data_IF_606706419720
#
_entry.id   IF_606706419720
#
_cell.length_a   1.000
_cell.length_b   1.000
_cell.length_c   1.000
_cell.angle_alpha   90.00
_cell.angle_beta   90.00
_cell.angle_gamma   90.00
#
_symmetry.space_group_name_H-M   'P 1'
#
loop_
_entity.id
_entity.type
_entity.pdbx_description
1 polymer ?
#
# COMPACT_ATOMS: atom_id res chain seq x y z
N UNK A 1 54.42 -36.96 -3.31
CA UNK A 1 55.25 -35.96 -4.16
C UNK A 1 54.64 -34.89 -4.89
N UNK A 2 54.70 -33.70 -4.59
CA UNK A 2 54.23 -32.45 -5.13
C UNK A 2 52.12 -32.39 -6.10
N UNK A 3 52.05 -31.92 -5.09
CA UNK A 3 51.29 -29.99 -4.54
C UNK A 3 51.09 -29.45 -5.99
N UNK A 4 49.81 -29.09 -6.29
CA UNK A 4 49.49 -27.97 -6.87
C UNK A 4 48.26 -27.28 -6.64
N UNK A 5 48.76 -26.18 -5.78
CA UNK A 5 47.48 -25.54 -5.03
C UNK A 5 46.96 -24.34 -6.47
N UNK A 6 45.94 -24.33 -6.45
CA UNK A 6 44.93 -23.48 -7.40
C UNK A 6 44.48 -22.27 -6.20
N UNK A 7 45.08 -21.46 -6.04
CA UNK A 7 44.58 -19.74 -5.41
C UNK A 7 43.16 -19.70 -5.43
N UNK A 8 41.93 -19.54 -4.72
CA UNK A 8 40.46 -18.47 -4.89
C UNK A 8 40.93 -17.44 -3.86
N UNK A 9 41.04 -16.03 -4.84
CA UNK A 9 41.77 -14.94 -4.01
C UNK A 9 40.50 -14.45 -2.98
N UNK A 10 40.30 -14.35 -1.65
CA UNK A 10 39.83 -14.02 -0.59
C UNK A 10 40.13 -12.22 -1.11
N UNK A 11 38.92 -11.32 -1.52
CA UNK A 11 38.72 -10.23 -1.50
C UNK A 11 38.86 -10.07 0.37
N UNK A 12 39.90 -9.35 0.99
CA UNK A 12 39.99 -8.14 1.65
C UNK A 12 39.50 -6.74 1.55
N UNK A 13 38.37 -6.09 1.31
CA UNK A 13 37.72 -4.64 1.32
C UNK A 13 38.34 -4.00 3.09
N UNK A 14 39.84 -3.68 2.97
CA UNK A 14 39.75 -2.73 4.28
C UNK A 14 39.58 -1.54 3.70
N UNK A 15 38.36 -0.59 4.78
CA UNK A 15 37.94 1.07 4.03
C UNK A 15 38.12 1.31 5.45
N UNK A 16 39.47 1.95 6.12
CA UNK A 16 39.15 2.67 7.27
C UNK A 16 38.56 4.16 6.46
N UNK A 17 37.58 4.77 7.09
CA UNK A 17 37.18 5.77 6.49
C UNK A 17 36.67 6.73 8.00
N UNK A 18 37.97 7.36 8.34
CA UNK A 18 37.30 8.35 9.56
C UNK A 18 36.67 9.73 8.98
N UNK A 19 35.48 9.70 9.51
CA UNK A 19 34.23 11.19 9.27
C UNK A 19 33.77 11.48 10.74
N UNK A 20 34.53 12.62 11.31
CA UNK A 20 33.80 13.31 11.84
C UNK A 20 32.93 13.69 10.96
N UNK A 21 31.62 13.65 11.70
CA UNK A 21 30.60 14.56 11.86
C UNK A 21 30.08 15.09 13.21
N UNK A 22 30.42 16.40 13.01
CA UNK A 22 29.71 17.44 14.17
C UNK A 22 28.57 17.30 14.40
N UNK A 23 27.89 17.27 15.58
CA UNK A 23 26.90 17.68 16.27
C UNK A 23 25.96 19.17 15.33
N UNK A 24 24.73 18.89 14.59
CA UNK A 24 23.90 19.50 14.88
C UNK A 24 22.51 19.07 14.57
N UNK A 25 21.60 19.16 15.96
CA UNK A 25 20.54 18.60 15.97
C UNK A 25 19.41 18.75 14.96
N UNK A 26 18.70 17.67 14.44
CA UNK A 26 17.31 17.80 14.61
C UNK A 26 16.66 16.55 14.50
N UNK A 27 15.90 16.18 15.43
CA UNK A 27 14.79 14.98 15.65
C UNK A 27 13.57 15.65 14.63
N UNK A 28 13.21 13.67 14.43
CA UNK A 28 11.91 14.16 13.78
C UNK A 28 11.77 14.16 12.32
N UNK A 29 11.72 12.99 11.53
CA UNK A 29 11.48 12.89 10.49
C UNK A 29 10.08 12.26 10.11
N UNK A 30 9.15 13.18 10.42
CA UNK A 30 7.75 12.61 10.36
C UNK A 30 7.90 12.73 8.70
N UNK A 31 7.15 11.38 7.37
CA UNK A 31 7.36 11.69 6.26
C UNK A 31 6.59 12.65 5.88
N UNK A 32 6.44 14.07 6.01
CA UNK A 32 5.10 14.84 5.17
C UNK A 32 4.80 14.27 4.25
N UNK A 33 3.35 14.57 3.47
CA UNK A 33 3.28 14.16 2.33
C UNK A 33 2.16 15.25 1.55
N UNK A 34 2.99 15.44 0.52
CA UNK A 34 2.19 16.56 -0.47
C UNK A 34 1.23 15.99 -1.43
N UNK A 35 -0.11 15.84 -1.13
CA UNK A 35 -0.80 15.48 -2.19
C UNK A 35 -1.40 16.85 -3.31
N UNK A 36 -1.24 16.16 -5.02
CA UNK A 36 -1.69 16.95 -5.79
C UNK A 36 -2.87 16.61 -5.89
N UNK A 37 -4.27 17.24 -6.48
CA UNK A 37 -5.11 17.01 -6.43
C UNK A 37 -5.50 17.95 -8.08
N UNK A 38 -6.28 17.20 -9.16
CA UNK A 38 -6.79 18.29 -10.18
C UNK A 38 -8.21 18.35 -11.02
N UNK A 39 -8.77 18.31 -11.57
CA UNK A 39 -9.96 17.83 -12.11
C UNK A 39 -9.25 17.51 -13.78
N UNK A 40 -10.45 16.55 -13.42
CA UNK A 40 -10.47 15.87 -15.58
C UNK A 40 -10.51 16.84 -16.15
N UNK A 41 -9.96 17.13 -17.91
CA UNK A 41 -9.63 17.78 -18.48
C UNK A 41 -10.45 17.14 -19.52
N UNK A 42 -11.54 17.70 -20.31
CA UNK A 42 -12.02 17.51 -21.27
C UNK A 42 -11.65 16.77 -22.71
N UNK A 43 -11.32 15.52 -23.26
CA UNK A 43 -10.41 15.05 -24.46
C UNK A 43 -9.15 14.78 -23.75
N UNK A 44 -9.02 14.30 -22.49
CA UNK A 44 -7.49 13.68 -22.26
C UNK A 44 -8.00 12.75 -21.59
N UNK A 45 -7.38 11.38 -22.11
CA UNK A 45 -7.29 9.98 -22.13
C UNK A 45 -6.77 9.63 -20.90
N UNK A 46 -5.50 10.04 -20.56
CA UNK A 46 -4.40 10.17 -19.34
C UNK A 46 -3.45 11.45 -19.21
N UNK A 47 -2.83 11.19 -18.12
CA UNK A 47 -1.88 12.50 -17.55
C UNK A 47 -0.83 12.24 -17.63
N UNK A 48 0.44 12.96 -17.75
CA UNK A 48 1.38 13.32 -17.33
C UNK A 48 1.89 13.89 -15.99
N UNK A 49 2.58 13.40 -15.36
CA UNK A 49 3.09 14.16 -14.06
C UNK A 49 4.31 14.39 -14.34
N UNK A 50 4.77 15.71 -14.69
CA UNK A 50 6.04 16.07 -15.05
C UNK A 50 6.94 16.48 -13.33
N UNK A 51 8.10 15.98 -13.57
CA UNK A 51 8.93 16.58 -12.36
C UNK A 51 10.21 17.36 -13.33
N UNK A 52 10.61 18.08 -13.08
CA UNK A 52 11.83 18.73 -13.32
C UNK A 52 12.33 19.14 -11.74
N UNK A 53 13.95 19.95 -12.22
CA UNK A 53 14.42 20.49 -10.89
C UNK A 53 14.76 22.18 -10.90
N UNK A 54 14.41 22.67 -12.36
CA UNK A 54 14.13 23.83 -13.36
C UNK A 54 12.69 23.94 -13.17
N UNK A 55 12.47 25.10 -13.09
CA UNK A 55 10.97 25.96 -12.79
C UNK A 55 10.53 25.88 -14.46
N UNK A 56 11.24 26.22 -15.72
CA UNK A 56 10.83 26.27 -16.99
C UNK A 56 10.80 25.39 -17.96
N UNK A 57 11.12 23.25 -16.57
CA UNK A 57 10.74 22.76 -17.32
C UNK A 57 11.56 22.46 -18.61
N UNK A 58 12.90 23.45 -18.60
CA UNK A 58 13.78 22.94 -19.82
C UNK A 58 14.21 21.18 -19.63
N UNK A 59 14.04 20.54 -18.85
CA UNK A 59 14.30 19.05 -18.91
C UNK A 59 13.23 18.19 -17.87
N UNK A 60 12.65 17.38 -18.69
CA UNK A 60 11.95 16.48 -17.37
C UNK A 60 12.69 15.55 -17.01
N UNK A 61 13.14 15.72 -15.47
CA UNK A 61 13.66 14.51 -15.14
C UNK A 61 13.11 13.59 -14.97
N UNK A 62 11.48 13.48 -14.37
CA UNK A 62 11.05 12.17 -14.19
C UNK A 62 9.84 12.71 -14.63
N UNK A 63 8.64 11.13 -15.38
CA UNK A 63 7.37 11.55 -15.63
C UNK A 63 6.27 10.20 -15.37
N UNK A 64 5.38 10.67 -14.77
CA UNK A 64 4.65 9.25 -14.20
C UNK A 64 3.07 9.66 -15.07
N UNK A 65 3.18 8.62 -16.25
CA UNK A 65 1.58 8.32 -16.65
C UNK A 65 0.54 8.25 -15.69
N UNK A 66 -1.00 8.75 -15.34
CA UNK A 66 -1.60 8.11 -14.68
C UNK A 66 -3.32 8.50 -15.32
N UNK A 67 -3.85 7.86 -14.99
CA UNK A 67 -5.49 7.93 -15.59
C UNK A 67 -6.46 8.61 -14.30
N UNK A 68 -5.52 8.35 -12.76
CA UNK A 68 -5.92 9.15 -11.89
C UNK A 68 -6.16 10.45 -11.68
N UNK A 69 -6.69 11.12 -10.69
CA UNK A 69 -6.96 12.84 -10.70
C UNK A 69 -6.68 13.14 -9.68
N UNK A 70 -5.15 12.44 -8.96
CA UNK A 70 -4.19 12.48 -7.38
C UNK A 70 -3.04 12.18 -7.80
N UNK A 71 -2.12 12.35 -6.83
CA UNK A 71 -1.01 11.67 -6.97
C UNK A 71 -0.38 12.20 -5.56
N UNK A 72 0.52 11.24 -4.78
CA UNK A 72 0.99 11.97 -3.51
C UNK A 72 2.38 11.68 -3.63
N UNK A 73 3.31 12.98 -2.79
CA UNK A 73 4.72 13.19 -2.99
C UNK A 73 5.46 12.73 -1.78
N UNK A 74 6.67 12.41 -1.36
CA UNK A 74 7.47 12.33 -0.58
C UNK A 74 7.96 13.24 -0.19
N UNK A 75 8.66 13.50 1.02
CA UNK A 75 9.70 14.68 1.39
C UNK A 75 10.74 14.34 0.15
N UNK A 76 11.30 13.76 -0.32
CA UNK A 76 12.63 13.10 -0.83
C UNK A 76 11.93 13.48 -2.29
N UNK A 77 10.73 14.27 -2.96
CA UNK A 77 10.37 14.83 -4.32
C UNK A 77 10.54 16.23 -3.85
N UNK A 78 10.91 17.09 -2.23
CA UNK A 78 10.64 18.27 -2.59
C UNK A 78 11.24 19.07 -3.29
N UNK A 79 12.49 18.48 -3.77
CA UNK A 79 13.50 19.48 -4.56
C UNK A 79 12.82 19.87 -6.14
N UNK A 80 11.97 19.30 -6.74
CA UNK A 80 10.74 19.24 -8.05
C UNK A 80 10.05 20.29 -8.04
N UNK A 81 10.06 20.68 -8.98
CA UNK A 81 8.38 21.29 -9.34
C UNK A 81 8.02 20.45 -10.30
N UNK A 82 6.71 20.32 -10.17
CA UNK A 82 5.81 19.46 -10.52
C UNK A 82 4.90 20.66 -11.56
N UNK A 83 4.33 19.66 -12.91
CA UNK A 83 3.22 20.22 -13.57
C UNK A 83 2.79 18.75 -14.39
N UNK A 84 1.28 18.78 -14.28
CA UNK A 84 0.38 18.03 -14.93
C UNK A 84 -0.18 18.41 -16.41
N UNK A 85 -0.06 17.26 -17.37
CA UNK A 85 -0.75 17.63 -18.34
C UNK A 85 -1.58 16.43 -19.01
N UNK A 86 -2.08 16.77 -19.74
CA UNK A 86 -3.46 15.85 -20.03
C UNK A 86 -3.13 15.59 -21.62
N UNK A 87 -3.27 14.53 -21.95
CA UNK A 87 -3.03 13.54 -23.34
C UNK A 87 -4.00 13.32 -23.84
N UNK A 88 -4.15 13.24 -25.05
CA UNK A 88 -5.69 13.09 -26.00
C UNK A 88 -5.20 11.38 -26.46
N UNK A 89 -6.46 10.69 -27.14
CA UNK A 89 -6.26 9.31 -27.45
C UNK A 89 -5.35 9.35 -28.53
N UNK A 90 -4.80 10.60 -29.25
CA UNK A 90 -4.07 10.26 -30.57
C UNK A 90 -2.75 10.92 -29.76
N UNK A 91 -2.07 11.11 -28.83
CA UNK A 91 -1.04 10.98 -28.09
C UNK A 91 -0.71 12.82 -27.91
N UNK A 92 -1.97 13.46 -28.39
CA UNK A 92 -1.48 14.98 -28.61
C UNK A 92 -1.50 15.18 -27.05
N UNK A 93 -0.80 16.41 -26.68
CA UNK A 93 -0.69 17.34 -25.41
C UNK A 93 -1.17 18.42 -25.24
N UNK A 94 -2.17 18.28 -24.40
CA UNK A 94 -2.80 19.39 -23.77
C UNK A 94 -2.05 20.74 -23.15
N UNK A 95 -2.75 21.58 -23.20
CA UNK A 95 -2.01 22.59 -21.92
C UNK A 95 -1.61 22.38 -21.03
N UNK A 96 -0.59 22.32 -20.33
CA UNK A 96 0.05 22.32 -18.85
C UNK A 96 -1.11 23.03 -18.09
N UNK A 97 -0.76 21.88 -16.47
CA UNK A 97 -1.29 22.83 -15.55
C UNK A 97 0.14 24.30 -14.90
N UNK A 98 -0.74 25.02 -13.84
CA UNK A 98 0.45 25.99 -13.78
C UNK A 98 1.48 24.64 -12.84
N UNK A 99 2.67 25.38 -12.58
CA UNK A 99 4.11 24.74 -12.07
C UNK A 99 3.72 25.18 -10.30
N UNK A 100 4.14 24.21 -9.86
CA UNK A 100 3.67 23.86 -8.27
C UNK A 100 5.49 23.40 -8.13
N UNK A 101 5.94 24.51 -7.01
CA UNK A 101 7.45 24.24 -5.90
C UNK A 101 6.69 23.07 -4.86
N UNK A 102 7.16 21.57 -5.56
CA UNK A 102 6.58 20.93 -4.14
C UNK A 102 7.52 21.23 -3.03
N UNK A 103 9.38 22.08 -2.69
CA UNK A 103 9.70 22.46 -1.81
C UNK A 103 8.74 23.59 -1.29
N UNK A 104 7.66 24.38 -1.34
CA UNK A 104 7.40 25.59 -1.20
C UNK A 104 5.88 24.62 -0.20
N UNK A 105 5.16 23.50 -0.94
CA UNK A 105 4.16 22.90 -0.53
C UNK A 105 4.60 21.94 0.68
N UNK A 106 5.88 21.66 0.75
CA UNK A 106 6.25 20.80 2.15
C UNK A 106 6.38 21.84 2.81
N UNK A 107 6.75 22.63 2.74
CA UNK A 107 7.35 23.96 4.00
C UNK A 107 5.63 24.15 4.67
N UNK A 108 5.17 24.99 3.39
CA UNK A 108 3.42 24.94 4.21
C UNK A 108 2.65 23.95 5.07
N UNK A 109 3.01 22.24 4.97
CA UNK A 109 2.31 21.70 5.55
C UNK A 109 2.17 22.39 6.34
N UNK A 110 0.90 21.94 7.76
CA UNK A 110 1.36 22.36 8.39
C UNK A 110 2.41 21.26 9.24
N UNK A 111 3.63 21.99 10.25
CA UNK A 111 4.07 20.94 11.37
C UNK A 111 2.91 20.61 12.46
N UNK A 112 2.31 19.20 12.17
CA UNK A 112 1.31 18.86 13.19
C UNK A 112 2.71 18.60 14.33
N UNK A 113 2.63 19.40 15.23
CA UNK A 113 3.18 18.57 16.24
C UNK A 113 2.22 17.69 17.05
N UNK A 114 2.49 16.65 16.78
CA UNK A 114 1.55 15.33 17.60
C UNK A 114 2.21 15.48 19.00
N UNK A 115 0.94 16.04 20.05
CA UNK A 115 1.26 16.19 21.25
C UNK A 115 1.50 14.68 21.69
N UNK A 116 2.32 14.28 21.71
CA UNK A 116 1.96 13.01 22.56
C UNK A 116 1.91 13.18 24.02
N UNK A 117 1.00 12.25 24.61
CA UNK A 117 0.97 11.94 26.08
C UNK A 117 2.49 12.40 26.46
N UNK A 118 2.25 13.12 27.51
CA UNK A 118 3.61 13.37 28.43
C UNK A 118 3.63 12.38 29.39
N UNK A 119 3.37 11.46 29.33
CA UNK A 119 3.09 10.20 29.82
C UNK A 119 3.99 8.84 29.19
N UNK A 120 4.11 9.51 27.66
CA UNK A 120 5.06 8.22 26.73
C UNK A 120 6.30 8.38 26.57
N UNK A 121 7.30 7.99 26.37
CA UNK A 121 8.83 7.47 26.02
C UNK A 121 8.95 7.18 24.85
N UNK A 122 9.62 7.35 24.04
CA UNK A 122 10.35 6.58 23.04
C UNK A 122 10.97 5.81 23.33
N UNK A 123 12.00 5.35 22.62
CA UNK A 123 13.58 4.37 23.54
C UNK A 123 14.49 5.50 22.76
N UNK A 124 14.39 6.13 22.30
CA UNK A 124 15.49 7.21 21.66
C UNK A 124 15.34 8.42 22.61
N UNK A 125 14.29 8.93 23.35
CA UNK A 125 13.99 10.26 24.29
C UNK A 125 14.45 9.49 25.99
N UNK A 126 15.15 10.73 26.11
CA UNK A 126 15.18 10.69 27.91
C UNK A 126 14.18 11.23 28.46
N UNK A 127 14.22 10.84 29.69
CA UNK A 127 12.63 11.86 30.20
C UNK A 127 13.17 12.80 31.27
N UNK A 128 12.49 14.18 30.44
CA UNK A 128 12.78 15.20 31.11
C UNK A 128 12.08 15.72 32.33
N UNK A 129 11.55 15.93 32.94
CA UNK A 129 10.95 16.55 34.69
C UNK A 129 11.23 18.28 33.98
N UNK A 130 10.33 18.91 33.62
CA UNK A 130 9.83 19.74 33.62
C UNK A 130 9.74 20.27 35.51
N UNK A 131 11.11 20.54 36.59
CA UNK A 131 10.41 21.14 37.61
C UNK A 131 10.64 22.91 37.34
N UNK A 132 9.31 23.62 37.51
CA UNK A 132 9.34 24.93 36.66
C UNK A 132 10.64 25.46 37.53
N UNK A 133 11.03 26.55 36.46
CA UNK A 133 12.59 27.16 36.42
C UNK A 133 12.98 27.65 37.90
N UNK A 134 14.07 27.08 38.67
CA UNK A 134 14.51 27.82 39.67
C UNK A 134 14.72 29.29 39.09
N UNK A 135 15.43 29.47 38.00
CA UNK A 135 15.78 30.87 37.56
C UNK A 135 14.43 31.76 36.78
N UNK A 136 13.57 32.12 37.85
CA UNK A 136 13.34 33.47 37.32
C UNK A 136 13.45 34.57 37.96
N UNK A 137 14.79 34.80 37.94
CA UNK A 137 15.33 36.00 38.36
C UNK A 137 14.91 37.59 37.40
N UNK A 138 13.70 38.76 37.51
CA UNK A 138 13.62 39.78 37.24
C UNK A 138 12.69 40.40 36.73
N UNK A 139 12.44 41.50 37.07
CA UNK A 139 12.90 42.52 38.41
C UNK A 139 12.29 42.57 39.40
N UNK A 140 12.55 43.17 40.41
CA UNK A 140 12.52 43.90 41.97
C UNK A 140 11.23 44.51 41.50
N UNK A 141 10.17 44.93 42.15
CA UNK A 141 9.39 45.73 42.69
C UNK A 141 9.32 45.58 44.33
N UNK A 142 10.46 46.65 45.06
CA UNK A 142 10.08 46.69 46.52
C UNK A 142 9.17 46.94 46.69
N UNK A 143 8.33 45.87 47.94
CA UNK A 143 7.37 46.63 48.95
C UNK A 143 8.41 46.07 49.90
N UNK A 144 8.25 47.32 51.14
CA UNK A 144 8.93 47.08 52.51
C UNK A 144 7.45 46.75 53.26
N UNK A 145 7.05 45.29 54.05
CA UNK A 145 6.35 45.28 54.92
C UNK A 145 5.91 43.51 55.03
N UNK A 146 6.95 42.77 55.20
CA UNK A 146 7.46 41.65 56.09
C UNK A 146 8.04 40.59 56.10
N UNK A 147 8.45 40.39 57.22
CA UNK A 147 9.92 39.25 57.57
C UNK A 147 9.87 38.01 56.24
N UNK A 148 10.54 38.30 55.68
CA UNK A 148 11.17 37.02 54.70
C UNK A 148 10.53 35.43 54.90
N UNK A 149 9.88 34.76 54.43
CA UNK A 149 9.87 33.36 53.80
C UNK A 149 10.08 33.65 52.26
N UNK A 150 11.62 33.77 52.35
CA UNK A 150 12.05 33.47 51.06
C UNK A 150 12.29 31.84 50.45
N UNK A 151 10.99 31.78 49.54
CA UNK A 151 11.08 30.49 49.23
C UNK A 151 12.17 30.04 48.92
N UNK A 152 12.72 28.59 49.52
CA UNK A 152 13.93 28.37 49.56
C UNK A 152 14.23 27.70 47.99
N UNK A 153 14.79 28.10 47.27
CA UNK A 153 15.38 27.54 45.95
C UNK A 153 15.66 26.18 46.42
N UNK A 154 15.01 24.85 44.96
CA UNK A 154 15.65 23.74 46.00
C UNK A 154 17.20 23.93 45.23
N UNK A 155 18.27 23.22 45.97
CA UNK A 155 20.03 23.71 45.49
C UNK A 155 19.52 21.90 44.63
N UNK A 156 19.07 20.49 45.14
CA UNK A 156 19.27 18.82 44.70
C UNK A 156 17.95 18.71 44.27
N UNK A 157 17.87 17.86 42.85
CA UNK A 157 17.01 17.22 42.77
C UNK A 157 17.03 16.05 43.19
N UNK A 158 16.57 14.68 43.75
CA UNK A 158 16.73 13.26 43.55
C UNK A 158 15.71 13.00 43.11
N UNK A 159 15.94 11.65 42.27
CA UNK A 159 15.04 10.77 41.77
C UNK A 159 15.28 9.38 41.88
N UNK A 160 13.89 8.66 41.83
CA UNK A 160 14.01 7.05 41.80
C UNK A 160 13.38 6.31 40.57
N UNK A 161 13.84 5.66 39.94
CA UNK A 161 12.40 4.47 39.08
C UNK A 161 12.26 3.32 39.82
N UNK A 162 10.93 3.27 39.77
CA UNK A 162 10.07 1.74 40.10
C UNK A 162 10.76 1.27 41.61
N UNK A 163 11.07 2.38 42.46
CA UNK A 163 11.65 1.80 43.74
C UNK A 163 12.84 2.05 44.46
N UNK A 164 13.71 1.64 43.16
CA UNK A 164 15.08 1.41 43.38
C UNK A 164 16.07 2.53 44.06
N UNK A 165 17.13 3.04 43.92
CA UNK A 165 18.23 3.76 44.79
C UNK A 165 17.36 4.74 44.20
N UNK A 166 17.78 5.94 45.45
CA UNK A 166 17.74 7.67 45.15
C UNK A 166 19.21 8.02 43.97
N UNK A 167 18.97 8.72 43.18
CA UNK A 167 19.53 9.23 42.36
C UNK A 167 19.72 10.49 42.21
N UNK A 168 20.90 10.96 42.16
CA UNK A 168 20.73 13.20 41.52
C UNK A 168 20.44 13.19 40.14
N UNK A 169 19.15 14.15 40.19
CA UNK A 169 18.97 14.50 38.78
C UNK A 169 20.02 15.92 38.52
N UNK A 170 20.02 15.08 37.08
CA UNK A 170 21.58 15.93 36.40
C UNK A 170 20.87 16.66 34.76
N UNK A 171 19.30 16.49 34.64
CA UNK A 171 18.42 16.82 33.59
C UNK A 171 18.10 15.91 32.79
N UNK A 172 18.32 15.04 32.94
CA UNK A 172 17.42 13.31 32.52
C UNK A 172 17.65 12.16 33.40
N UNK A 173 16.46 11.40 33.01
CA UNK A 173 16.20 10.10 33.75
C UNK A 173 15.88 9.32 32.71
N UNK A 174 16.61 8.06 32.71
CA UNK A 174 16.66 6.78 32.02
C UNK A 174 15.54 5.62 32.17
N UNK A 175 14.74 5.43 31.62
CA UNK A 175 14.00 4.55 31.65
C UNK A 175 14.31 3.55 31.47
N UNK A 176 14.62 1.87 32.19
CA UNK A 176 15.62 0.98 31.45
C UNK A 176 14.20 -0.30 31.19
N UNK A 177 13.30 -0.33 32.01
CA UNK A 177 12.32 -1.41 31.87
C UNK A 177 11.15 -0.79 30.89
N UNK A 178 10.69 -1.76 29.89
CA UNK A 178 9.60 -1.81 29.18
C UNK A 178 8.31 -1.64 30.11
N UNK A 179 7.45 -0.88 29.59
CA UNK A 179 5.83 -0.69 30.24
C UNK A 179 6.04 0.61 30.97
N UNK A 180 5.20 0.55 32.14
CA UNK A 180 4.80 1.56 33.31
C UNK A 180 6.03 1.59 34.18
N UNK A 181 6.65 2.85 33.95
CA UNK A 181 7.48 3.07 34.60
C UNK A 181 6.83 4.45 35.96
N UNK A 182 7.13 3.94 37.01
CA UNK A 182 6.92 4.90 38.26
C UNK A 182 8.14 5.70 38.94
N UNK A 183 8.26 6.99 38.75
CA UNK A 183 9.52 7.96 39.07
C UNK A 183 8.74 8.40 40.04
N UNK A 184 9.69 8.90 40.83
CA UNK A 184 9.63 9.26 42.20
C UNK A 184 10.65 10.40 42.38
N UNK A 185 10.19 11.55 43.03
CA UNK A 185 11.24 12.73 42.93
C UNK A 185 10.87 13.76 44.03
N UNK A 186 12.07 14.14 44.65
CA UNK A 186 12.08 15.38 45.60
C UNK A 186 13.33 16.03 45.59
N UNK A 187 13.33 17.41 45.96
CA UNK A 187 14.08 18.31 45.87
C UNK A 187 14.17 18.68 47.73
N UNK A 188 15.94 19.02 48.22
CA UNK A 188 16.37 19.58 48.79
C UNK A 188 16.75 20.83 48.62
N UNK A 189 16.95 21.67 49.57
CA UNK A 189 16.93 23.26 49.76
C UNK A 189 18.68 22.83 50.16
N UNK A 190 19.73 24.34 50.15
CA UNK A 190 20.47 24.74 50.87
C UNK A 190 20.64 24.14 52.12
N UNK A 191 20.00 23.80 53.31
CA UNK A 191 19.47 22.92 54.73
C UNK A 191 19.29 22.71 55.04
N UNK A 192 19.15 21.18 53.67
CA UNK A 192 19.05 20.06 53.98
C UNK A 192 17.69 19.82 54.10
N UNK A 193 16.62 20.63 54.05
CA UNK A 193 14.77 19.82 54.23
C UNK A 193 14.29 19.49 52.83
N UNK A 194 13.78 18.21 53.26
CA UNK A 194 13.24 17.27 52.08
C UNK A 194 12.10 17.86 51.70
N UNK A 195 11.42 17.84 50.54
CA UNK A 195 9.86 18.06 50.29
C UNK A 195 9.35 16.94 50.34
N UNK A 196 8.42 16.39 50.64
CA UNK A 196 7.56 15.47 51.03
C UNK A 196 7.96 14.34 49.22
N UNK A 197 8.18 13.20 49.17
CA UNK A 197 7.82 12.94 47.44
C UNK A 197 7.18 13.09 46.69
N UNK A 198 7.13 13.06 45.40
CA UNK A 198 6.14 13.61 44.51
C UNK A 198 6.29 11.77 43.16
N UNK A 199 5.35 11.44 42.94
CA UNK A 199 5.64 10.54 42.00
C UNK A 199 4.70 11.14 40.63
N UNK A 200 5.28 10.38 39.68
CA UNK A 200 4.53 10.04 38.03
C UNK A 200 4.79 8.89 37.69
N UNK A 201 3.53 8.27 36.64
CA UNK A 201 4.12 7.47 35.61
C UNK A 201 4.09 7.92 34.51
N UNK A 202 5.20 7.32 34.11
CA UNK A 202 5.74 7.02 32.71
C UNK A 202 5.79 5.44 31.73
N UNK A 203 5.02 5.40 30.70
CA UNK A 203 4.82 4.08 29.93
C UNK A 203 6.34 4.69 29.15
N UNK A 204 7.46 3.34 28.80
CA UNK A 204 8.61 3.26 28.22
C UNK A 204 8.22 2.33 26.73
N UNK A 205 7.37 2.25 25.26
CA UNK A 205 7.42 1.93 24.81
C UNK A 205 8.46 1.77 23.37
N UNK A 206 8.96 0.55 23.26
CA UNK A 206 10.02 0.66 22.07
C UNK A 206 9.89 0.10 20.99
N UNK A 207 8.86 -0.51 20.93
CA UNK A 207 7.84 -2.21 20.09
C UNK A 207 7.47 -1.21 18.93
N UNK A 208 7.57 -1.06 17.70
CA UNK A 208 6.68 -0.67 16.71
C UNK A 208 5.76 -1.85 16.60
N UNK A 209 4.22 -1.14 16.01
CA UNK A 209 2.96 -1.85 16.08
C UNK A 209 3.45 -2.89 14.47
N UNK A 210 2.79 -3.97 15.00
CA UNK A 210 2.53 -4.95 13.87
C UNK A 210 0.87 -5.25 12.89
N UNK A 211 1.85 -4.95 11.98
CA UNK A 211 0.35 -5.10 10.75
C UNK A 211 0.86 -6.92 9.74
N UNK A 212 -0.61 -6.96 9.35
CA UNK A 212 -0.56 -8.37 8.85
C UNK A 212 -1.92 -8.54 8.27
N UNK A 213 -1.68 -8.71 6.59
CA UNK A 213 -3.19 -9.79 5.63
C UNK A 213 -3.07 -10.77 6.64
N UNK A 214 -4.47 -10.54 6.63
CA UNK A 214 -5.15 -12.36 6.90
C UNK A 214 -6.02 -12.89 5.80
N UNK A 215 -5.87 -14.76 6.10
CA UNK A 215 -6.81 -14.85 5.20
C UNK A 215 -6.67 -15.50 4.05
N UNK A 216 -5.70 -14.76 3.40
CA UNK A 216 -5.12 -14.85 2.06
C UNK A 216 -3.95 -15.76 1.71
N UNK A 217 -4.24 -16.68 0.52
CA UNK A 217 -3.09 -17.28 0.11
C UNK A 217 -2.56 -17.33 -0.88
N UNK A 218 -1.59 -17.95 -1.29
CA UNK A 218 -0.82 -17.43 -2.46
C UNK A 218 -1.42 -18.66 -3.72
N UNK A 219 -1.53 -17.99 -4.48
CA UNK A 219 -2.14 -19.17 -6.12
C UNK A 219 -0.56 -19.32 -7.06
N UNK A 220 -0.92 -19.84 -8.02
CA UNK A 220 0.42 -20.43 -8.99
C UNK A 220 1.01 -19.48 -9.18
N UNK A 221 0.45 -18.43 -9.26
CA UNK A 221 1.90 -17.01 -9.64
C UNK A 221 2.85 -16.96 -8.53
N UNK A 222 2.34 -17.54 -7.44
CA UNK A 222 3.58 -17.32 -6.27
C UNK A 222 2.91 -16.37 -5.40
N UNK A 223 1.91 -15.21 -5.78
CA UNK A 223 1.73 -14.09 -5.70
C UNK A 223 -0.12 -14.37 -4.79
N UNK A 224 -0.39 -13.47 -3.95
CA UNK A 224 -1.88 -13.67 -3.49
C UNK A 224 -2.65 -13.33 -4.73
N UNK A 225 -3.81 -14.11 -5.20
CA UNK A 225 -4.53 -13.92 -6.16
C UNK A 225 -5.80 -13.79 -5.70
N UNK A 226 -6.31 -12.70 -6.32
CA UNK A 226 -7.92 -12.03 -5.45
C UNK A 226 -8.44 -11.87 -6.63
N UNK A 227 -9.95 -12.11 -6.45
CA UNK A 227 -11.08 -11.57 -7.27
C UNK A 227 -11.38 -9.79 -7.61
N UNK A 228 -11.29 -9.03 -8.34
CA UNK A 228 -11.52 -8.22 -7.96
C UNK A 228 -13.05 -7.39 -7.89
N UNK A 229 -12.86 -6.59 -6.62
CA UNK A 229 -14.44 -6.66 -5.88
C UNK A 229 -14.07 -6.87 -4.37
N UNK A 230 -13.29 -8.33 -4.47
CA UNK A 230 -13.42 -8.86 -2.80
C UNK A 230 -12.97 -7.82 -1.70
N UNK A 231 -13.31 -8.33 -0.79
CA UNK A 231 -12.32 -7.39 0.74
C UNK A 231 -11.42 -8.38 1.39
N UNK A 232 -10.25 -7.27 1.31
CA UNK A 232 -8.86 -7.92 2.46
C UNK A 232 -9.51 -7.20 3.62
N UNK A 233 -8.59 -8.27 4.52
CA UNK A 233 -8.36 -7.55 5.63
C UNK A 233 -7.12 -8.07 6.59
N UNK A 234 -6.85 -6.23 6.58
CA UNK A 234 -5.63 -6.21 7.58
C UNK A 234 -5.79 -6.24 9.16
N UNK A 235 -4.83 -6.69 9.98
CA UNK A 235 -5.08 -6.48 11.54
C UNK A 235 -4.00 -5.96 11.73
N UNK A 236 -3.87 -4.65 12.29
CA UNK A 236 -2.90 -4.48 13.39
C UNK A 236 -2.81 -4.97 15.07
N UNK A 237 -1.71 -5.04 15.19
CA UNK A 237 -1.90 -5.68 17.28
C UNK A 237 -0.59 -4.17 17.54
N UNK A 238 -0.90 -3.84 18.52
CA UNK A 238 0.65 -3.25 19.41
C UNK A 238 -0.06 -3.25 20.87
N UNK A 239 0.84 -3.58 21.74
CA UNK A 239 0.94 -3.99 22.74
C UNK A 239 1.75 -2.65 24.24
N UNK A 240 1.90 -1.96 23.84
CA UNK A 240 2.25 -0.76 24.74
C UNK A 240 1.68 0.30 24.57
N UNK A 241 2.34 1.63 23.86
CA UNK A 241 1.32 2.85 23.78
C UNK A 241 0.35 3.14 23.06
N UNK A 242 -0.61 2.35 22.33
CA UNK A 242 -1.36 2.16 21.53
C UNK A 242 -1.26 2.92 19.88
N UNK A 243 -1.97 2.23 18.76
CA UNK A 243 -1.36 2.53 17.64
C UNK A 243 -2.11 4.24 17.54
N UNK A 244 -1.55 5.39 17.18
CA UNK A 244 -1.95 6.55 17.01
C UNK A 244 -2.31 6.70 15.32
N UNK A 245 -1.99 6.06 14.05
CA UNK A 245 -2.35 6.05 12.99
C UNK A 245 -1.80 4.62 12.41
N UNK A 246 -2.63 4.49 11.45
CA UNK A 246 -2.18 3.38 10.17
C UNK A 246 -2.95 3.97 8.85
N UNK A 247 -1.98 3.89 8.02
CA UNK A 247 -2.52 4.78 6.51
C UNK A 247 -2.01 3.34 5.64
N UNK A 248 -3.41 2.95 4.83
CA UNK A 248 -3.26 1.77 3.65
C UNK A 248 -3.48 2.60 2.59
N UNK A 249 -2.76 1.80 1.76
CA UNK A 249 -2.75 2.49 0.25
C UNK A 249 -2.84 0.45 -0.52
N UNK A 250 -3.69 0.40 -1.86
CA UNK A 250 -4.06 -0.29 -2.51
C UNK A 250 -4.82 0.24 -4.23
N UNK A 251 -3.55 0.29 -4.86
CA UNK A 251 -3.51 0.56 -6.36
C UNK A 251 -3.17 -0.19 -7.48
N UNK A 252 -2.80 -0.53 -8.28
CA UNK A 252 -2.80 -1.08 -9.61
C UNK A 252 -1.38 -0.49 -9.97
N UNK A 253 -0.07 -1.40 -9.80
CA UNK A 253 1.39 -0.73 -10.12
C UNK A 253 1.32 0.24 -10.96
N UNK A 254 0.59 -0.27 -12.39
CA UNK A 254 0.65 0.61 -13.80
C UNK A 254 -0.10 1.83 -13.57
N UNK A 255 -0.97 2.38 -11.96
CA UNK A 255 -1.48 3.19 -12.21
C UNK A 255 -2.61 3.62 -12.90
N UNK A 256 -3.42 1.88 -13.11
CA UNK A 256 -4.53 1.65 -13.94
C UNK A 256 -5.58 1.55 -12.90
N UNK A 257 -6.96 1.50 -13.35
CA UNK A 257 -7.65 1.06 -12.16
C UNK A 257 -8.52 2.31 -11.49
N UNK A 258 -8.99 2.28 -10.01
CA UNK A 258 -9.41 2.38 -8.81
C UNK A 258 -8.13 2.75 -7.61
N UNK A 259 -8.05 3.35 -7.21
CA UNK A 259 -6.99 3.64 -5.91
C UNK A 259 -7.98 3.76 -4.04
N UNK A 260 -7.33 2.88 -3.48
CA UNK A 260 -7.86 3.09 -2.20
C UNK A 260 -7.04 3.85 -1.18
N UNK A 261 -7.06 4.64 -0.87
CA UNK A 261 -6.44 5.49 0.40
C UNK A 261 -7.49 5.28 1.31
N UNK A 262 -7.04 4.81 3.07
CA UNK A 262 -7.26 4.49 4.18
C UNK A 262 -6.27 5.14 5.23
N UNK A 263 -6.97 5.80 6.04
CA UNK A 263 -6.28 6.25 7.73
C UNK A 263 -6.95 6.06 8.32
N UNK A 264 -6.44 5.39 9.32
CA UNK A 264 -7.49 5.20 11.00
C UNK A 264 -6.51 5.48 12.01
N UNK A 265 -7.12 5.61 13.31
CA UNK A 265 -6.05 5.96 14.55
C UNK A 265 -7.14 5.71 15.67
N UNK A 266 -6.37 5.56 16.39
CA UNK A 266 -6.70 4.46 18.10
C UNK A 266 -7.29 3.48 17.88
N UNK A 267 -8.24 3.34 18.62
CA UNK A 267 -8.90 2.10 18.61
C UNK A 267 -9.96 1.27 17.43
N UNK A 268 -9.89 2.02 16.30
CA UNK A 268 -10.46 1.63 14.79
C UNK A 268 -9.25 1.05 14.17
N UNK A 269 -7.86 1.17 14.41
CA UNK A 269 -6.48 0.54 13.97
C UNK A 269 -6.71 -0.39 14.09
N UNK A 270 -7.21 -1.31 15.25
CA UNK A 270 -6.95 -2.15 16.23
C UNK A 270 -8.02 -3.15 15.78
N UNK A 271 -9.07 -3.04 15.20
CA UNK A 271 -10.00 -3.66 14.67
C UNK A 271 -9.60 -4.48 13.14
N UNK A 272 -10.65 -5.53 12.49
CA UNK A 272 -10.60 -5.80 11.34
C UNK A 272 -10.15 -4.35 10.05
N UNK A 273 -9.23 -4.27 9.95
CA UNK A 273 -9.57 -3.35 8.43
C UNK A 273 -9.87 -3.92 7.47
N UNK A 274 -11.29 -3.83 6.97
CA UNK A 274 -11.67 -3.96 5.62
C UNK A 274 -11.26 -3.20 4.62
N UNK A 275 -10.74 -4.15 3.28
CA UNK A 275 -10.13 -3.36 1.96
C UNK A 275 -11.12 -3.40 0.64
N UNK A 276 -11.45 -2.74 -0.03
CA UNK A 276 -11.85 -3.46 -1.06
C UNK A 276 -11.39 -2.87 -2.15
N UNK A 277 -11.00 -4.21 -3.06
CA UNK A 277 -10.14 -4.22 -4.33
C UNK A 277 -11.08 -3.76 -5.46
N UNK A 278 -12.42 -3.98 -5.35
CA UNK A 278 -13.42 -3.11 -6.59
C UNK A 278 -12.71 -2.24 -7.50
N UNK A 279 -13.19 -2.35 -8.68
CA UNK A 279 -12.40 -1.55 -10.13
C UNK A 279 -11.01 -1.85 -10.20
N UNK A 280 -10.03 -2.42 -9.25
CA UNK A 280 -8.62 -2.60 -10.10
C UNK A 280 -8.66 -4.15 -10.10
N UNK A 281 -7.60 -3.91 -11.51
CA UNK A 281 -7.30 -5.07 -12.02
C UNK A 281 -5.66 -4.71 -12.59
N UNK A 282 -5.34 -6.21 -12.47
CA UNK A 282 -3.33 -6.72 -12.28
C UNK A 282 -2.97 -6.30 -11.56
N UNK A 283 -1.17 -6.48 -11.65
CA UNK A 283 -0.47 -6.61 -10.57
C UNK A 283 -0.62 -5.52 -9.21
N UNK A 284 -0.83 -5.65 -8.29
CA UNK A 284 -1.35 -4.24 -7.75
C UNK A 284 -0.34 -4.37 -6.21
N UNK A 285 -0.21 -3.19 -5.55
CA UNK A 285 0.79 -2.81 -3.97
C UNK A 285 -0.45 -2.49 -3.49
N UNK A 286 -0.14 -3.82 -2.16
CA UNK A 286 -0.84 -3.30 -0.66
C UNK A 286 0.28 -2.40 -0.08
N UNK A 287 0.54 -1.44 0.66
CA UNK A 287 0.94 -0.57 1.48
C UNK A 287 0.20 -0.47 2.35
N UNK A 288 1.35 -0.52 3.85
CA UNK A 288 0.82 0.19 4.52
C UNK A 288 1.94 0.90 5.56
N UNK A 289 1.51 1.85 6.80
CA UNK A 289 2.37 2.80 7.22
C UNK A 289 1.51 2.59 8.55
N UNK A 290 2.30 2.39 9.88
CA UNK A 290 2.06 2.42 10.81
C UNK A 290 2.51 3.52 12.11
N UNK A 291 1.91 4.07 12.69
CA UNK A 291 3.27 4.69 14.19
C UNK A 291 1.94 4.72 15.38
N UNK A 292 2.86 4.16 16.41
CA UNK A 292 2.20 4.13 17.86
C UNK A 292 2.51 5.40 18.70
N UNK A 293 1.92 5.85 19.79
CA UNK A 293 1.86 7.06 20.44
C UNK A 293 3.10 7.35 20.71
N UNK A 294 3.94 6.22 21.40
CA UNK A 294 5.74 6.51 21.35
C UNK A 294 6.01 6.69 20.32
N UNK A 295 5.68 6.64 19.46
CA UNK A 295 6.09 7.15 17.93
C UNK A 295 6.86 6.12 17.24
N UNK A 296 7.23 4.53 17.69
CA UNK A 296 7.81 3.84 16.91
C UNK A 296 7.25 3.52 15.89
N UNK A 297 7.59 2.90 14.72
CA UNK A 297 7.07 3.28 13.07
C UNK A 297 7.71 2.27 12.46
N UNK A 298 6.34 1.57 11.44
CA UNK A 298 6.64 0.39 10.58
C UNK A 298 6.17 0.90 9.20
N UNK A 299 7.16 0.57 8.21
CA UNK A 299 6.33 0.24 6.72
C UNK A 299 6.53 -0.86 6.03
N UNK A 300 5.34 -1.43 5.59
CA UNK A 300 5.49 -2.45 4.58
C UNK A 300 4.68 -2.47 3.44
N UNK A 301 5.02 -3.41 2.18
CA UNK A 301 4.53 -3.30 0.82
C UNK A 301 4.22 -4.89 0.63
N UNK A 302 2.88 -5.47 0.31
CA UNK A 302 2.77 -6.61 -0.45
C UNK A 302 2.09 -6.80 -1.72
N UNK A 303 2.89 -7.41 -2.82
CA UNK A 303 2.14 -7.43 -3.84
C UNK A 303 1.21 -8.59 -4.12
N UNK A 304 0.31 -7.84 -4.38
CA UNK A 304 -1.04 -8.94 -5.15
C UNK A 304 -1.50 -8.94 -6.74
N UNK A 305 -1.87 -10.23 -7.59
CA UNK A 305 -2.97 -10.44 -8.20
C UNK A 305 -3.97 -10.08 -8.63
N UNK A 306 -4.83 -9.02 -8.93
CA UNK A 306 -6.14 -8.57 -8.44
C UNK A 306 -6.54 -9.19 -9.87
N UNK A 307 -7.70 -9.83 -10.04
CA UNK A 307 -8.14 -10.20 -11.47
C UNK A 307 -9.73 -9.81 -11.37
N UNK A 308 -10.14 -8.89 -12.12
CA UNK A 308 -11.45 -8.66 -12.76
C UNK A 308 -11.55 -9.13 -14.25
N UNK A 309 -10.75 -10.01 -15.15
CA UNK A 309 -11.38 -10.56 -16.08
C UNK A 309 -11.96 -11.68 -15.72
N UNK A 310 -12.95 -12.00 -17.00
CA UNK A 310 -13.61 -13.77 -16.85
C UNK A 310 -12.68 -14.12 -18.08
N UNK A 311 -13.02 -15.65 -18.13
CA UNK A 311 -12.28 -16.27 -19.04
C UNK A 311 -13.31 -16.07 -20.62
N UNK A 312 -12.28 -16.11 -21.65
CA UNK A 312 -12.66 -15.50 -23.15
C UNK A 312 -12.90 -17.10 -23.67
N UNK A 313 -13.44 -17.49 -24.77
CA UNK A 313 -13.23 -18.96 -25.18
C UNK A 313 -13.61 -18.08 -27.13
N UNK A 314 -12.70 -19.61 -28.26
CA UNK A 314 -12.77 -19.32 -29.17
C UNK A 314 -13.32 -21.05 -29.42
N UNK A 315 -14.50 -20.87 -30.45
CA UNK A 315 -14.96 -21.94 -30.96
C UNK A 315 -14.27 -22.43 -32.44
N UNK A 316 -13.93 -23.69 -32.88
CA UNK A 316 -13.82 -23.68 -33.96
C UNK A 316 -14.04 -24.92 -34.55
N UNK A 317 -14.73 -25.24 -35.47
CA UNK A 317 -15.18 -26.15 -36.45
C UNK A 317 -14.33 -27.14 -36.69
N UNK A 318 -14.46 -28.43 -36.78
CA UNK A 318 -13.11 -29.20 -38.07
C UNK A 318 -13.42 -29.08 -38.78
N UNK A 319 -14.94 -29.12 -39.57
CA UNK A 319 -15.39 -28.98 -40.71
C UNK A 319 -16.08 -28.07 -40.68
N UNK A 320 -16.52 -27.31 -41.97
CA UNK A 320 -17.48 -26.16 -42.03
C UNK A 320 -17.24 -24.81 -41.65
N UNK A 321 -18.47 -23.68 -41.07
CA UNK A 321 -17.84 -22.51 -40.81
C UNK A 321 -19.27 -21.97 -40.57
N UNK A 322 -18.66 -20.97 -39.65
CA UNK A 322 -19.76 -20.12 -39.25
C UNK A 322 -20.59 -19.09 -39.99
N UNK A 323 -21.40 -18.95 -40.41
CA UNK A 323 -22.22 -17.81 -41.38
C UNK A 323 -22.79 -16.46 -40.56
N UNK A 324 -23.31 -15.08 -42.01
CA UNK A 324 -23.85 -14.81 -41.64
C UNK A 324 -24.84 -14.63 -40.36
N UNK A 325 -25.71 -15.48 -40.65
CA UNK A 325 -26.88 -15.83 -39.35
C UNK A 325 -26.27 -16.02 -37.98
N UNK A 326 -25.09 -16.28 -37.27
CA UNK A 326 -24.58 -16.27 -36.58
C UNK A 326 -24.53 -18.06 -36.07
N UNK A 327 -25.09 -19.30 -36.66
CA UNK A 327 -24.99 -20.67 -37.12
C UNK A 327 -23.70 -20.81 -37.18
N UNK A 328 -22.96 -22.21 -36.57
CA UNK A 328 -21.94 -23.04 -37.00
C UNK A 328 -23.05 -24.16 -38.06
N UNK A 329 -22.21 -23.97 -39.24
CA UNK A 329 -22.99 -24.98 -40.42
C UNK A 329 -21.46 -26.24 -40.55
N UNK A 330 -22.05 -27.59 -40.36
CA UNK A 330 -21.33 -28.60 -39.87
C UNK A 330 -21.72 -29.58 -41.22
N UNK A 331 -21.04 -30.70 -41.20
CA UNK A 331 -21.07 -31.87 -41.32
C UNK A 331 -22.06 -33.01 -40.91
N UNK A 332 -22.90 -33.93 -40.73
CA UNK A 332 -23.07 -34.72 -39.99
C UNK A 332 -21.91 -35.49 -38.98
N UNK A 333 -22.06 -35.56 -37.93
CA UNK A 333 -20.75 -36.02 -37.09
C UNK A 333 -19.44 -35.03 -36.90
N UNK A 334 -19.69 -33.66 -37.59
CA UNK A 334 -18.97 -32.46 -37.44
C UNK A 334 -18.31 -31.94 -36.27
N UNK A 335 -17.25 -32.08 -35.97
CA UNK A 335 -16.83 -31.97 -34.57
C UNK A 335 -16.51 -29.91 -34.29
N UNK A 336 -16.89 -29.53 -32.70
CA UNK A 336 -16.95 -28.08 -32.60
C UNK A 336 -15.58 -28.57 -31.43
N UNK A 337 -14.42 -27.81 -31.33
CA UNK A 337 -13.32 -27.55 -30.29
C UNK A 337 -13.77 -26.52 -29.61
N UNK A 338 -13.29 -26.28 -28.44
CA UNK A 338 -13.77 -25.43 -27.69
C UNK A 338 -12.09 -24.75 -26.75
N UNK A 339 -11.82 -24.00 -27.49
CA UNK A 339 -10.82 -23.32 -26.73
C UNK A 339 -10.66 -21.88 -25.64
N UNK A 340 -10.80 -22.08 -24.31
CA UNK A 340 -10.77 -20.79 -23.46
C UNK A 340 -9.51 -20.44 -22.51
N UNK A 341 -9.13 -19.29 -22.58
CA UNK A 341 -7.89 -18.74 -21.94
C UNK A 341 -8.69 -17.40 -21.44
N UNK A 342 -7.50 -17.44 -20.08
CA UNK A 342 -8.38 -15.93 -19.40
C UNK A 342 -7.23 -15.04 -19.67
N UNK A 343 -7.49 -14.09 -19.90
CA UNK A 343 -6.95 -13.69 -20.96
C UNK A 343 -5.87 -11.86 -19.86
N UNK A 344 -4.80 -12.01 -20.74
CA UNK A 344 -3.81 -10.95 -19.83
C UNK A 344 -2.76 -11.44 -18.67
N UNK A 345 -3.33 -10.67 -17.77
CA UNK A 345 -2.95 -10.79 -16.49
C UNK A 345 -3.85 -11.76 -15.06
N UNK A 346 -4.51 -12.22 -16.40
CA UNK A 346 -5.59 -13.34 -15.20
C UNK A 346 -5.25 -14.11 -14.59
N UNK A 347 -5.88 -14.90 -13.77
CA UNK A 347 -5.60 -15.91 -12.38
C UNK A 347 -5.36 -17.38 -13.38
N UNK A 348 -5.82 -17.43 -14.36
CA UNK A 348 -6.03 -18.65 -15.29
C UNK A 348 -7.16 -19.16 -15.24
N UNK A 349 -7.77 -19.93 -16.25
CA UNK A 349 -9.07 -20.53 -16.64
C UNK A 349 -8.78 -22.39 -15.34
N UNK A 350 -10.29 -22.16 -14.97
CA UNK A 350 -10.21 -23.12 -14.00
C UNK A 350 -11.28 -24.15 -13.97
N UNK A 351 -12.19 -23.73 -14.66
CA UNK A 351 -13.01 -24.49 -15.15
C UNK A 351 -13.74 -24.35 -16.37
N UNK A 352 -14.21 -25.40 -17.40
CA UNK A 352 -14.70 -25.39 -18.46
C UNK A 352 -15.51 -26.94 -18.98
N UNK A 353 -16.97 -25.99 -18.89
CA UNK A 353 -17.84 -26.97 -19.29
C UNK A 353 -18.73 -26.86 -20.11
N UNK A 354 -19.34 -27.82 -20.77
CA UNK A 354 -21.10 -27.17 -21.70
C UNK A 354 -21.72 -27.78 -21.25
N UNK A 355 -22.99 -27.59 -22.57
CA UNK A 355 -24.32 -28.42 -22.26
C UNK A 355 -24.83 -27.96 -23.67
N UNK A 356 -25.45 -29.04 -24.06
CA UNK A 356 -26.16 -29.25 -25.43
C UNK A 356 -27.55 -29.71 -24.84
N UNK A 357 -28.09 -28.03 -25.55
CA UNK A 357 -30.01 -28.27 -25.65
C UNK A 357 -30.28 -28.20 -24.05
N UNK A 358 -31.40 -28.89 -23.89
CA UNK A 358 -31.90 -29.20 -22.54
C UNK A 358 -31.02 -30.34 -21.13
N UNK A 359 -30.03 -30.87 -21.96
CA UNK A 359 -28.97 -31.80 -21.82
C UNK A 359 -28.35 -31.29 -20.15
N UNK A 360 -27.82 -32.46 -19.14
CA UNK A 360 -26.84 -32.28 -18.14
C UNK A 360 -25.70 -31.85 -18.65
N UNK A 361 -24.98 -30.85 -17.67
CA UNK A 361 -23.64 -30.28 -17.53
C UNK A 361 -22.67 -30.91 -17.73
N UNK A 362 -21.30 -31.10 -18.78
CA UNK A 362 -20.68 -31.89 -19.04
C UNK A 362 -19.06 -30.74 -18.52
N UNK A 363 -18.51 -31.59 -18.39
CA UNK A 363 -16.90 -30.88 -18.32
C UNK A 363 -16.50 -31.36 -19.39
N UNK A 364 -15.64 -30.36 -20.38
CA UNK A 364 -14.99 -30.58 -21.89
C UNK A 364 -13.61 -31.10 -21.44
N UNK A 365 -13.58 -32.30 -21.99
CA UNK A 365 -12.26 -32.91 -22.63
C UNK A 365 -11.95 -33.40 -23.63
N UNK A 366 -13.22 -33.24 -24.95
CA UNK A 366 -13.08 -33.11 -26.45
C UNK A 366 -13.61 -32.62 -27.06
N UNK A 367 -13.46 -32.58 -28.38
CA UNK A 367 -14.75 -31.64 -29.83
C UNK A 367 -15.70 -32.23 -29.13
N UNK A 368 -16.82 -31.53 -29.82
CA UNK A 368 -18.24 -32.04 -29.10
C UNK A 368 -18.52 -32.14 -30.97
N UNK A 369 -19.36 -33.67 -30.51
CA UNK A 369 -20.03 -33.69 -32.28
C UNK A 369 -21.63 -33.49 -32.01
N UNK A 370 -21.85 -33.15 -33.10
CA UNK A 370 -23.34 -33.02 -33.53
C UNK A 370 -23.82 -34.39 -34.47
N UNK A 371 -25.47 -34.50 -34.19
CA UNK A 371 -26.44 -35.42 -34.66
C UNK A 371 -26.86 -34.39 -35.90
N UNK A 372 -27.58 -34.76 -36.87
CA UNK A 372 -28.46 -33.76 -37.84
C UNK A 372 -29.34 -33.13 -37.27
N UNK A 373 -29.43 -32.06 -37.41
CA UNK A 373 -30.08 -31.21 -36.51
C UNK A 373 -29.59 -29.68 -36.59
N UNK A 374 -29.70 -29.20 -36.04
CA UNK A 374 -30.07 -27.57 -35.33
C UNK A 374 -29.74 -28.09 -33.44
N UNK A 375 -28.94 -27.80 -32.77
CA UNK A 375 -28.61 -27.75 -31.96
C UNK A 375 -27.88 -26.24 -30.95
N UNK A 376 -28.14 -26.24 -30.05
CA UNK A 376 -27.40 -24.80 -29.28
C UNK A 376 -26.39 -25.63 -27.76
N UNK A 377 -25.32 -24.89 -28.06
CA UNK A 377 -24.08 -25.11 -27.07
C UNK A 377 -24.47 -24.42 -26.16
N UNK A 378 -24.47 -24.18 -24.96
CA UNK A 378 -24.15 -23.67 -23.35
C UNK A 378 -22.92 -23.53 -22.75
N UNK A 379 -22.41 -22.80 -22.95
CA UNK A 379 -20.22 -23.00 -22.19
C UNK A 379 -20.21 -22.81 -21.25
N UNK A 380 -20.08 -23.01 -20.17
CA UNK A 380 -19.48 -22.36 -18.88
C UNK A 380 -17.76 -22.37 -18.82
N UNK A 381 -17.68 -21.35 -18.09
CA UNK A 381 -16.24 -21.13 -17.52
C UNK A 381 -15.93 -20.09 -16.07
N UNK A 382 -14.87 -20.31 -15.45
CA UNK A 382 -14.59 -19.98 -14.46
C UNK A 382 -13.19 -19.83 -14.47
N UNK A 383 -12.64 -18.86 -14.06
CA UNK A 383 -11.07 -18.85 -13.84
C UNK A 383 -10.79 -19.36 -12.60
N UNK A 384 -9.83 -19.05 -11.68
CA UNK A 384 -9.36 -19.34 -10.03
C UNK A 384 -9.59 -18.26 -9.18
N UNK A 385 -9.65 -17.26 -9.47
CA UNK A 385 -10.52 -16.20 -8.60
C UNK A 385 -11.93 -16.28 -8.28
N UNK A 386 -12.74 -17.26 -8.91
CA UNK A 386 -13.89 -17.30 -9.70
C UNK A 386 -14.54 -16.11 -10.55
N UNK A 387 -14.42 -15.51 -11.54
CA UNK A 387 -14.71 -14.74 -12.76
C UNK A 387 -15.33 -16.23 -12.96
N UNK A 388 -16.82 -15.86 -13.60
CA UNK A 388 -17.63 -16.57 -14.42
C UNK A 388 -17.72 -15.79 -15.86
N UNK A 389 -17.79 -16.95 -16.91
CA UNK A 389 -18.66 -16.63 -18.06
C UNK A 389 -19.48 -17.53 -18.56
N UNK A 390 -20.30 -16.87 -18.90
CA UNK A 390 -21.38 -18.16 -20.22
C UNK A 390 -21.62 -17.85 -21.73
N UNK A 391 -21.10 -18.42 -22.09
CA UNK A 391 -20.97 -18.64 -23.92
C UNK A 391 -22.40 -19.41 -24.77
N UNK A 392 -22.98 -18.87 -25.67
CA UNK A 392 -23.68 -19.72 -26.86
C UNK A 392 -23.97 -19.47 -27.75
N UNK A 393 -23.72 -20.73 -28.56
CA UNK A 393 -23.49 -20.90 -30.02
C UNK A 393 -24.53 -21.80 -30.57
N UNK A 394 -25.15 -21.51 -31.73
CA UNK A 394 -25.95 -22.07 -32.41
C UNK A 394 -25.34 -23.23 -33.33
N UNK A 395 -25.70 -24.40 -33.79
CA UNK A 395 -24.87 -25.27 -34.69
C UNK A 395 -26.02 -26.22 -35.60
N UNK A 396 -25.86 -26.02 -37.11
CA UNK A 396 -26.55 -27.11 -37.76
C UNK A 396 -25.90 -27.93 -38.25
N UNK A 397 -26.22 -29.24 -38.16
CA UNK A 397 -25.20 -30.02 -38.17
C UNK A 397 -26.58 -30.83 -39.42
N UNK A 398 -25.73 -30.94 -40.99
CA UNK A 398 -26.75 -31.17 -42.16
C UNK A 398 -25.78 -32.56 -42.80
N UNK A 399 -26.56 -33.39 -42.96
CA UNK A 399 -26.11 -34.30 -43.99
C UNK A 399 -26.50 -34.28 -45.41
N UNK A 400 -25.55 -33.85 -46.45
CA UNK A 400 -25.95 -33.69 -47.66
C UNK A 400 -27.03 -34.65 -48.02
N UNK A 401 -28.22 -34.78 -48.87
CA UNK A 401 -29.41 -35.91 -48.94
C UNK A 401 -29.20 -35.81 -50.94
N UNK A 402 -28.70 -35.28 -50.92
CA UNK A 402 -28.65 -34.46 -52.91
C UNK A 402 -28.56 -36.08 -53.37
N UNK A 403 -29.49 -37.10 -53.90
CA UNK A 403 -29.95 -37.79 -54.56
C UNK A 403 -28.65 -37.46 -55.96
N UNK A 404 -27.83 -38.19 -56.17
CA UNK A 404 -26.82 -38.12 -57.32
C UNK A 404 -27.84 -37.76 -58.58
N UNK A 405 -28.47 -37.21 -58.85
CA UNK A 405 -29.11 -36.62 -59.89
C UNK A 405 -28.08 -35.35 -60.11
N UNK A 406 -26.85 -36.27 -61.07
CA UNK A 406 -25.85 -34.71 -61.73
C UNK A 406 -26.97 -33.65 -62.40
N UNK A 407 -26.53 -32.68 -61.80
CA UNK A 407 -26.63 -31.44 -62.74
C UNK A 407 -26.24 -31.59 -64.43
N UNK A 408 -27.42 -31.24 -65.04
CA UNK A 408 -27.30 -31.63 -66.54
C UNK A 408 -26.54 -30.29 -66.60
N UNK A 409 -25.31 -29.72 -67.29
CA UNK A 409 -24.99 -29.00 -68.44
C UNK A 409 -25.75 -28.58 -69.12
N UNK A 410 -26.97 -27.90 -69.41
CA UNK A 410 -27.11 -27.07 -70.30
C UNK A 410 -26.31 -26.29 -70.93
N UNK A 411 -25.90 -26.55 -72.49
CA UNK A 411 -24.89 -25.35 -72.66
C UNK A 411 -25.68 -24.56 -73.75
N UNK A 412 -25.59 -23.57 -73.44
CA UNK A 412 -26.46 -22.56 -73.78
C UNK A 412 -26.17 -22.42 -75.79
#
# INVERSE_FOLDING_TARGET
MRILDRNIIKYKFSFLLSLLLLLSGEAFSEQQRVSLRWKPSQGAEYYLIELSEDREFLRIHHFYKTKNFRYEFNSQDSKFYVRVVGINVDGGRGVSSPIISLADKFAAAPKVKVERPSTVVASSEELRISLGDPKTSGPSTNSPGSPNSQKQVPVSTYYRVNGGEWQSYDGSISLSQEGWNEVEFYSEDILGNKETPKKTKYLKDTTAPQVRLIGEKKGQSGLIEIKSGAELTLQATEEGSGIEEITINLAARDGSGAEVNLTLSGEEAKKPIKISSSGIDGLSILRWEANDKAGNYIQSEIPLLIDAKHPVCVFAPTEGKLREDGIYYLKENGLIAIRCEDPGTGSGLSKLEYKIGNGPIQSYQAPIGFNTGIHTVTVYTSDRVGNQAEFKIKVNAIKPDWQKTGSELQEK
#
